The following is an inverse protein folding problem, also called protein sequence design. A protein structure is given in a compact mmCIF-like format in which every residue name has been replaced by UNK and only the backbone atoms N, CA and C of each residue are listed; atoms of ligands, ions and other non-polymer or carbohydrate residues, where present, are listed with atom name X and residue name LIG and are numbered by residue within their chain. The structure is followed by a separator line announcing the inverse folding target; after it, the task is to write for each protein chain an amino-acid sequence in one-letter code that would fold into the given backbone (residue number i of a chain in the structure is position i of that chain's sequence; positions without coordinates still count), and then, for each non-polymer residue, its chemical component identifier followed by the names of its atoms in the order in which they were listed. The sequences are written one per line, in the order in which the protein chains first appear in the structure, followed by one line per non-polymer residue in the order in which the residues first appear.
data_IF_467156455683
#
_entry.id   IF_467156455683
#
_cell.length_a   1.000
_cell.length_b   1.000
_cell.length_c   1.000
_cell.angle_alpha   90.00
_cell.angle_beta   90.00
_cell.angle_gamma   90.00
#
_symmetry.space_group_name_H-M   'P 1'
#
loop_
_entity.id
_entity.type
_entity.pdbx_description
1 polymer ?
#
# COMPACT_ATOMS: atom_id res chain seq x y z
N UNK A 1 -28.35 -5.09 -29.40
CA UNK A 1 -27.00 -5.07 -29.54
C UNK A 1 -26.38 -4.37 -29.02
N UNK A 2 -26.16 -3.19 -28.65
CA UNK A 2 -25.11 -2.26 -28.65
C UNK A 2 -24.10 -2.10 -28.13
N UNK A 3 -22.90 -2.26 -29.12
CA UNK A 3 -21.26 -2.10 -28.69
C UNK A 3 -21.12 -1.00 -28.03
N UNK A 4 -20.92 -0.48 -26.70
CA UNK A 4 -20.04 0.09 -26.07
C UNK A 4 -18.71 0.25 -26.04
N UNK A 5 -17.82 0.80 -27.02
CA UNK A 5 -16.98 1.06 -27.55
C UNK A 5 -16.13 1.97 -26.31
N UNK A 6 -15.32 1.80 -25.21
CA UNK A 6 -14.54 2.12 -24.48
C UNK A 6 -13.84 3.16 -25.26
N UNK A 7 -13.94 4.56 -25.15
CA UNK A 7 -12.49 5.05 -25.91
C UNK A 7 -11.43 5.01 -25.07
N UNK A 8 -9.96 4.28 -25.52
CA UNK A 8 -8.72 4.32 -25.28
C UNK A 8 -8.04 5.46 -24.86
N UNK A 9 -7.78 5.98 -23.33
CA UNK A 9 -7.54 7.39 -23.17
C UNK A 9 -5.91 7.26 -23.65
N UNK A 10 -5.96 8.08 -24.57
CA UNK A 10 -4.59 8.67 -25.10
C UNK A 10 -3.23 8.79 -23.94
N UNK A 11 -2.53 8.21 -24.22
CA UNK A 11 -1.43 9.00 -23.28
C UNK A 11 -0.94 10.35 -23.11
N UNK A 12 -1.65 11.31 -22.51
CA UNK A 12 -1.67 13.19 -22.57
C UNK A 12 -0.69 12.59 -21.04
N UNK A 13 -0.38 14.31 -20.72
CA UNK A 13 0.54 14.70 -19.30
C UNK A 13 -1.30 14.64 -18.42
N UNK A 14 -1.26 14.15 -17.04
CA UNK A 14 -2.64 14.08 -16.04
C UNK A 14 -3.60 15.45 -16.47
N UNK A 15 -4.45 15.12 -16.78
CA UNK A 15 -5.66 15.79 -16.46
C UNK A 15 -6.32 16.25 -14.97
N UNK A 16 -4.65 16.58 -14.08
CA UNK A 16 -4.93 16.59 -12.85
C UNK A 16 -5.03 18.03 -12.26
N UNK A 17 -5.54 18.51 -11.66
CA UNK A 17 -5.78 20.02 -11.61
C UNK A 17 -4.58 20.66 -10.74
N UNK A 18 -3.40 19.99 -10.66
CA UNK A 18 -1.55 20.52 -10.25
C UNK A 18 -0.82 19.12 -10.72
N UNK A 19 0.43 19.70 -10.62
CA UNK A 19 1.66 18.81 -11.47
C UNK A 19 2.04 17.62 -10.48
N UNK A 20 1.05 17.39 -9.50
CA UNK A 20 0.91 15.98 -8.63
C UNK A 20 0.32 14.67 -9.28
N UNK A 21 1.24 13.53 -9.71
CA UNK A 21 0.57 12.17 -10.08
C UNK A 21 0.29 11.46 -8.84
N UNK A 22 -1.06 10.95 -8.63
CA UNK A 22 -1.71 9.95 -7.71
C UNK A 22 -0.58 8.81 -7.67
N UNK A 23 -0.35 8.74 -6.37
CA UNK A 23 0.49 6.66 -6.41
C UNK A 23 -0.31 6.05 -7.16
N UNK A 24 -1.88 5.97 -7.26
CA UNK A 24 -2.87 4.96 -8.26
C UNK A 24 -2.12 5.54 -10.07
N UNK A 25 -1.71 6.24 -10.52
CA UNK A 25 -1.36 6.44 -12.01
C UNK A 25 0.11 5.94 -11.83
N UNK A 26 1.07 6.40 -10.80
CA UNK A 26 2.17 5.72 -10.11
C UNK A 26 2.37 4.42 -10.86
N UNK A 27 1.56 4.00 -10.10
CA UNK A 27 1.86 1.93 -9.95
C UNK A 27 0.86 2.05 -11.24
N UNK A 28 0.08 2.40 -11.64
CA UNK A 28 -0.70 1.99 -13.10
C UNK A 28 0.39 1.86 -14.35
N UNK A 29 1.13 3.03 -14.29
CA UNK A 29 1.92 3.50 -15.60
C UNK A 29 3.57 2.47 -15.22
N UNK A 30 4.29 1.72 -14.09
CA UNK A 30 5.31 0.80 -13.91
C UNK A 30 4.13 -0.59 -13.97
N UNK A 31 3.22 -0.66 -13.65
CA UNK A 31 2.36 -2.01 -13.68
C UNK A 31 2.45 -2.17 -15.41
N UNK A 32 1.84 -1.27 -15.96
CA UNK A 32 2.22 -1.21 -17.43
C UNK A 32 3.41 -1.64 -18.69
N UNK A 33 4.28 -0.93 -18.22
CA UNK A 33 5.55 -1.01 -18.66
C UNK A 33 6.31 -3.02 -18.13
N UNK A 34 6.07 -3.34 -17.09
CA UNK A 34 6.07 -4.48 -16.56
C UNK A 34 5.68 -5.93 -17.22
N UNK A 35 4.35 -5.69 -17.64
CA UNK A 35 3.28 -6.14 -17.82
C UNK A 35 3.79 -6.52 -19.40
N UNK A 36 3.73 -5.43 -20.12
CA UNK A 36 4.02 -5.05 -21.67
C UNK A 36 5.43 -5.82 -22.17
N UNK A 37 6.39 -5.47 -21.19
CA UNK A 37 7.67 -5.58 -21.52
C UNK A 37 7.72 -7.32 -20.90
N UNK A 38 7.41 -7.84 -19.68
CA UNK A 38 7.71 -9.20 -19.74
C UNK A 38 6.46 -10.06 -20.49
N UNK A 39 5.67 -10.03 -20.70
CA UNK A 39 4.54 -10.71 -21.90
C UNK A 39 5.24 -10.60 -23.14
N UNK A 40 6.21 -9.52 -23.73
CA UNK A 40 6.58 -9.51 -24.82
C UNK A 40 7.98 -10.71 -24.81
N UNK A 41 9.01 -10.31 -23.43
CA UNK A 41 9.76 -11.36 -23.46
C UNK A 41 9.24 -12.85 -23.44
N UNK A 42 8.28 -13.15 -21.91
CA UNK A 42 7.83 -14.67 -21.86
C UNK A 42 7.42 -14.96 -23.83
N UNK A 43 6.52 -13.73 -24.82
CA UNK A 43 6.04 -14.90 -25.60
C UNK A 43 7.27 -15.38 -26.42
N UNK A 44 8.59 -14.34 -26.56
CA UNK A 44 9.47 -14.68 -27.60
C UNK A 44 10.09 -15.75 -26.94
N UNK A 45 10.04 -16.42 -25.66
CA UNK A 45 10.92 -17.37 -24.51
C UNK A 45 9.68 -18.72 -25.01
N UNK A 46 8.41 -18.62 -24.65
CA UNK A 46 7.69 -19.54 -25.46
C UNK A 46 7.63 -20.63 -26.72
N UNK A 47 7.41 -19.11 -27.20
CA UNK A 47 7.25 -19.60 -28.83
C UNK A 47 8.77 -20.37 -29.47
N UNK A 48 10.14 -19.60 -29.13
CA UNK A 48 11.58 -20.38 -29.16
C UNK A 48 11.33 -21.34 -28.64
N UNK A 49 11.14 -21.75 -27.63
CA UNK A 49 10.69 -23.54 -26.60
C UNK A 49 9.95 -24.06 -27.28
N UNK A 50 8.72 -23.56 -28.02
CA UNK A 50 7.59 -24.76 -28.75
C UNK A 50 8.57 -24.70 -30.29
N UNK A 51 9.15 -23.39 -30.72
CA UNK A 51 9.52 -24.11 -32.10
C UNK A 51 10.55 -25.00 -31.96
N UNK A 52 11.81 -24.83 -31.13
CA UNK A 52 12.53 -25.83 -30.52
C UNK A 52 11.83 -27.23 -30.25
N UNK A 53 10.90 -27.69 -29.36
CA UNK A 53 9.95 -28.50 -29.44
C UNK A 53 9.81 -29.53 -29.86
N UNK A 54 8.80 -28.53 -30.83
CA UNK A 54 8.20 -29.27 -32.41
C UNK A 54 9.32 -29.45 -33.42
N UNK A 55 10.50 -28.69 -33.29
CA UNK A 55 11.15 -28.57 -34.53
C UNK A 55 12.12 -30.27 -34.59
N UNK A 56 12.40 -30.17 -33.23
CA UNK A 56 13.81 -31.06 -32.79
C UNK A 56 13.05 -31.86 -31.52
N UNK A 57 11.73 -32.16 -31.83
CA UNK A 57 11.22 -33.68 -31.24
C UNK A 57 11.68 -35.03 -31.99
N UNK A 58 11.76 -35.65 -31.16
CA UNK A 58 12.14 -37.01 -31.44
C UNK A 58 11.09 -38.06 -32.23
N UNK A 59 11.26 -38.56 -33.41
CA UNK A 59 10.35 -38.89 -34.20
C UNK A 59 10.40 -40.01 -34.28
N UNK A 60 9.59 -41.55 -34.27
CA UNK A 60 10.24 -42.44 -34.92
C UNK A 60 10.61 -42.85 -36.10
N UNK A 61 11.97 -42.87 -36.28
CA UNK A 61 12.89 -43.11 -37.61
C UNK A 61 14.25 -42.67 -37.39
N UNK A 62 15.14 -42.90 -38.44
CA UNK A 62 16.57 -42.52 -38.77
C UNK A 62 16.47 -40.70 -38.59
N UNK A 63 17.29 -40.31 -37.77
CA UNK A 63 17.51 -38.97 -37.68
C UNK A 63 17.96 -38.39 -38.38
N UNK A 64 17.44 -37.19 -39.20
CA UNK A 64 17.90 -36.64 -39.99
C UNK A 64 18.90 -35.53 -40.03
N UNK A 65 19.25 -35.40 -38.48
CA UNK A 65 20.33 -34.46 -38.02
C UNK A 65 21.75 -35.41 -37.93
N UNK A 66 21.48 -36.48 -37.82
CA UNK A 66 22.10 -37.50 -37.61
C UNK A 66 24.00 -37.65 -37.93
N UNK A 67 23.88 -36.92 -39.25
CA UNK A 67 25.30 -36.74 -40.53
C UNK A 67 25.61 -35.17 -40.42
N UNK A 68 24.92 -34.29 -39.86
CA UNK A 68 24.64 -33.03 -40.53
C UNK A 68 24.79 -32.22 -39.10
N UNK A 69 25.08 -32.58 -37.64
CA UNK A 69 25.24 -31.77 -36.68
C UNK A 69 25.98 -32.59 -35.53
N UNK A 70 27.21 -32.43 -35.20
CA UNK A 70 28.13 -33.27 -34.19
C UNK A 70 27.21 -32.88 -32.84
N UNK A 71 26.93 -34.21 -32.22
CA UNK A 71 26.21 -34.35 -30.90
C UNK A 71 27.45 -34.50 -29.99
N UNK A 72 26.95 -33.92 -28.72
CA UNK A 72 27.64 -34.42 -27.74
C UNK A 72 27.97 -35.49 -27.10
N UNK A 73 28.94 -36.63 -27.11
CA UNK A 73 28.80 -37.69 -26.94
C UNK A 73 29.20 -37.81 -24.85
N UNK A 74 28.55 -38.43 -24.37
CA UNK A 74 28.66 -38.97 -23.14
C UNK A 74 30.44 -38.60 -22.83
N UNK A 75 30.80 -37.89 -21.75
CA UNK A 75 32.44 -37.84 -21.40
C UNK A 75 33.15 -36.98 -22.10
N UNK A 76 32.68 -36.30 -22.85
CA UNK A 76 33.23 -35.21 -24.37
C UNK A 76 32.87 -33.86 -23.85
N UNK A 77 34.23 -33.08 -23.56
CA UNK A 77 34.00 -31.80 -23.38
C UNK A 77 33.59 -31.18 -24.67
N UNK A 78 32.10 -30.10 -24.72
CA UNK A 78 32.31 -29.43 -26.12
C UNK A 78 33.33 -28.76 -26.37
N UNK A 79 34.03 -28.85 -27.46
CA UNK A 79 34.76 -28.01 -28.55
C UNK A 79 34.47 -27.12 -29.32
N UNK A 80 32.96 -27.27 -29.87
CA UNK A 80 32.64 -26.51 -30.17
C UNK A 80 31.83 -25.51 -29.81
N UNK A 81 32.36 -23.59 -30.03
CA UNK A 81 31.43 -23.19 -29.19
C UNK A 81 32.20 -21.40 -29.98
N UNK A 82 31.34 -20.40 -30.52
CA UNK A 82 31.58 -19.14 -30.88
C UNK A 82 31.19 -18.89 -29.96
N UNK A 83 31.07 -19.08 -28.01
CA UNK A 83 29.81 -19.16 -27.34
C UNK A 83 29.96 -17.96 -26.62
N UNK A 84 31.42 -17.62 -26.08
CA UNK A 84 31.74 -16.26 -25.29
C UNK A 84 31.13 -15.10 -25.35
N UNK A 85 31.04 -14.69 -27.31
CA UNK A 85 30.60 -13.23 -27.84
C UNK A 85 29.08 -13.37 -27.62
N UNK A 86 28.16 -14.42 -27.89
CA UNK A 86 26.77 -14.84 -27.47
C UNK A 86 26.37 -14.83 -25.81
N UNK A 87 27.02 -15.20 -25.58
CA UNK A 87 26.83 -15.08 -23.83
C UNK A 87 27.25 -13.58 -23.02
N UNK A 88 27.89 -13.05 -23.58
CA UNK A 88 28.62 -11.92 -23.24
C UNK A 88 27.57 -10.62 -23.70
N UNK A 89 26.70 -10.75 -25.13
CA UNK A 89 26.18 -10.00 -25.94
C UNK A 89 24.49 -9.83 -25.27
N UNK A 90 23.96 -11.39 -24.60
CA UNK A 90 23.02 -11.83 -24.07
C UNK A 90 22.89 -11.12 -22.69
N UNK A 91 23.80 -11.56 -21.86
CA UNK A 91 24.05 -10.93 -20.38
C UNK A 91 24.38 -9.60 -20.51
N UNK A 92 24.67 -8.69 -21.54
CA UNK A 92 25.15 -7.53 -21.33
C UNK A 92 23.93 -6.80 -21.64
N UNK A 93 22.84 -7.03 -22.83
CA UNK A 93 21.60 -6.52 -23.13
C UNK A 93 20.90 -6.72 -21.87
N UNK A 94 20.82 -7.76 -21.01
CA UNK A 94 20.04 -8.26 -20.17
C UNK A 94 20.53 -7.07 -18.76
N UNK A 95 21.57 -6.86 -18.56
CA UNK A 95 21.91 -6.38 -17.45
C UNK A 95 21.75 -4.91 -17.66
N UNK A 96 21.78 -4.10 -18.64
CA UNK A 96 21.46 -2.58 -19.13
C UNK A 96 19.92 -2.93 -19.32
N UNK A 97 19.22 -3.33 -19.45
CA UNK A 97 17.57 -3.14 -19.37
C UNK A 97 17.03 -3.25 -17.98
N UNK A 98 18.11 -4.16 -17.25
CA UNK A 98 17.48 -4.32 -15.53
C UNK A 98 18.04 -3.52 -15.50
N UNK A 99 19.20 -2.84 -15.11
CA UNK A 99 19.46 -1.80 -14.54
C UNK A 99 19.05 -0.57 -14.78
N UNK A 100 18.48 -0.61 -15.99
CA UNK A 100 17.14 0.90 -16.51
C UNK A 100 16.26 0.77 -15.48
N UNK A 101 15.66 -0.18 -15.41
CA UNK A 101 14.38 -0.78 -15.16
C UNK A 101 14.59 -0.52 -13.52
N UNK A 102 15.65 -0.84 -12.36
CA UNK A 102 15.84 -0.42 -11.16
C UNK A 102 16.00 1.01 -11.16
N UNK A 103 17.10 1.53 -11.69
CA UNK A 103 16.92 2.93 -11.93
C UNK A 103 15.25 3.60 -11.83
N UNK A 104 14.81 3.43 -12.60
CA UNK A 104 13.55 4.07 -13.36
C UNK A 104 13.18 3.76 -12.25
N UNK A 105 12.50 2.35 -11.56
CA UNK A 105 11.56 2.18 -10.40
C UNK A 105 11.50 2.68 -9.31
N UNK A 106 13.43 2.96 -8.89
CA UNK A 106 13.66 3.58 -7.43
C UNK A 106 13.56 5.03 -7.80
N UNK A 107 13.69 5.72 -8.38
CA UNK A 107 13.23 7.13 -8.35
C UNK A 107 11.86 7.20 -8.62
N UNK A 108 11.07 6.33 -9.30
CA UNK A 108 9.27 6.27 -8.88
C UNK A 108 9.38 5.98 -7.73
N UNK A 109 10.12 5.37 -6.85
CA UNK A 109 9.58 4.90 -5.93
C UNK A 109 9.46 5.99 -4.50
N UNK A 110 10.85 6.61 -4.83
CA UNK A 110 11.21 7.82 -4.08
C UNK A 110 9.93 8.91 -3.85
N UNK A 111 9.32 9.31 -5.36
CA UNK A 111 9.23 10.12 -5.73
C UNK A 111 7.09 9.62 -4.85
N UNK A 112 6.56 8.75 -4.79
CA UNK A 112 6.02 7.98 -3.57
C UNK A 112 5.90 8.20 -2.24
N UNK A 113 7.35 7.73 -1.43
CA UNK A 113 7.90 7.44 -0.31
C UNK A 113 7.83 9.13 0.57
N UNK A 114 8.65 10.10 -0.89
CA UNK A 114 8.62 11.50 -0.06
C UNK A 114 7.12 12.34 -0.09
N UNK A 115 6.40 11.71 -1.35
CA UNK A 115 5.02 12.79 -2.05
C UNK A 115 5.35 13.92 -1.97
N UNK A 116 4.44 14.82 -2.94
CA UNK A 116 4.44 15.93 -3.65
C UNK A 116 4.76 17.17 -2.13
N UNK A 117 5.26 17.92 -1.92
CA UNK A 117 5.21 19.35 -1.24
C UNK A 117 5.18 20.14 -2.28
N UNK A 118 3.63 20.73 -2.37
CA UNK A 118 3.11 21.76 -2.65
C UNK A 118 2.79 23.26 -2.13
N UNK A 119 3.80 24.13 -2.53
CA UNK A 119 4.44 25.59 -2.03
C UNK A 119 2.72 26.36 -1.85
N UNK A 120 2.71 26.38 -0.85
CA UNK A 120 1.85 27.43 0.28
C UNK A 120 0.34 26.76 0.31
N UNK A 121 0.32 25.46 0.22
CA UNK A 121 -1.07 24.43 1.06
C UNK A 121 -0.10 23.67 2.00
N UNK A 122 -0.75 23.91 2.85
CA UNK A 122 -0.43 22.57 4.17
C UNK A 122 -1.14 21.65 3.32
N UNK A 123 -0.60 20.50 3.90
CA UNK A 123 -1.18 19.23 3.63
C UNK A 123 -2.27 18.87 4.18
N UNK A 124 -3.57 18.40 4.32
CA UNK A 124 -4.60 17.55 5.36
C UNK A 124 -4.41 16.69 5.37
N UNK A 125 -3.35 16.20 7.05
CA UNK A 125 -2.59 15.30 7.66
C UNK A 125 -3.69 14.50 8.44
N UNK A 126 -4.20 13.36 8.34
CA UNK A 126 -5.29 12.74 9.24
C UNK A 126 -4.18 11.59 9.82
N UNK A 127 -4.47 11.28 10.78
CA UNK A 127 -4.19 9.90 11.77
C UNK A 127 -5.46 8.87 11.36
N UNK A 128 -4.35 7.88 11.05
CA UNK A 128 -5.34 6.39 11.20
C UNK A 128 -5.04 5.73 12.24
N UNK A 129 -5.97 5.25 13.05
CA UNK A 129 -5.53 4.61 13.85
C UNK A 129 -6.12 2.98 13.93
N UNK A 130 -5.99 1.91 13.68
CA UNK A 130 -6.50 0.71 13.91
C UNK A 130 -6.41 -0.08 14.87
N UNK A 131 -7.58 -0.81 15.37
CA UNK A 131 -7.90 -1.27 16.00
C UNK A 131 -8.58 -2.69 15.93
N UNK A 132 -8.98 -3.82 16.79
CA UNK A 132 -10.03 -4.64 16.21
C UNK A 132 -11.13 -4.44 16.58
N UNK A 133 -11.79 -4.32 15.66
CA UNK A 133 -11.97 -4.59 14.57
C UNK A 133 -12.37 -3.39 13.78
N UNK A 134 -11.32 -2.48 13.71
CA UNK A 134 -12.08 -1.28 13.19
C UNK A 134 -11.23 0.14 12.78
N UNK A 135 -11.36 1.27 12.62
CA UNK A 135 -10.65 2.17 11.78
C UNK A 135 -11.21 3.74 12.81
N UNK A 136 -10.30 4.51 13.57
CA UNK A 136 -10.62 5.46 14.03
C UNK A 136 -9.48 6.65 13.40
N UNK A 137 -10.02 7.78 12.33
CA UNK A 137 -9.73 8.83 11.87
C UNK A 137 -9.68 9.89 12.77
N UNK A 138 -8.20 10.55 13.13
CA UNK A 138 -7.84 11.59 14.00
C UNK A 138 -7.28 13.00 13.02
N UNK A 139 -8.62 13.64 13.11
CA UNK A 139 -8.23 15.18 12.06
C UNK A 139 -7.52 16.48 12.51
N UNK A 140 -6.82 16.96 12.02
CA UNK A 140 -6.26 18.08 12.32
C UNK A 140 -6.58 18.91 14.00
N UNK A 141 -8.07 19.34 13.58
CA UNK A 141 -8.68 19.83 14.93
C UNK A 141 -9.46 18.82 16.13
N UNK A 142 -8.56 17.79 16.11
CA UNK A 142 -9.11 16.81 17.06
C UNK A 142 -10.42 16.06 16.99
N UNK A 143 -10.95 16.21 15.83
CA UNK A 143 -12.36 15.25 15.82
C UNK A 143 -12.07 14.06 15.33
N UNK A 144 -12.69 12.87 15.63
CA UNK A 144 -12.67 11.48 15.59
C UNK A 144 -13.53 11.07 14.63
N UNK A 145 -13.38 10.38 13.64
CA UNK A 145 -14.29 9.67 12.93
C UNK A 145 -14.00 8.49 12.78
N UNK A 146 -15.25 7.62 12.35
CA UNK A 146 -15.58 6.16 11.44
C UNK A 146 -15.12 5.98 9.84
N UNK A 147 -15.60 7.50 9.70
CA UNK A 147 -15.60 7.30 8.15
C UNK A 147 -14.39 8.45 8.00
N UNK A 148 -13.87 7.95 6.69
CA UNK A 148 -12.78 9.06 6.07
C UNK A 148 -13.06 10.11 4.92
N UNK A 149 -13.65 11.21 5.56
CA UNK A 149 -14.02 11.97 4.59
C UNK A 149 -12.80 13.16 3.87
N UNK A 150 -12.48 13.21 2.42
CA UNK A 150 -11.47 14.09 2.16
C UNK A 150 -12.20 14.81 1.19
N UNK A 151 -11.29 15.90 0.67
CA UNK A 151 -11.50 16.58 0.14
C UNK A 151 -10.91 16.34 -1.73
N UNK A 152 -11.80 16.23 -2.61
CA UNK A 152 -11.23 16.35 -3.97
C UNK A 152 -10.15 17.06 -4.43
N UNK A 153 -8.78 16.43 -5.15
CA UNK A 153 -8.63 17.21 -5.72
C UNK A 153 -7.43 17.74 -4.74
N UNK A 154 -6.96 17.01 -3.37
CA UNK A 154 -5.99 17.76 -2.96
C UNK A 154 -5.35 16.52 -2.58
N UNK A 155 -4.27 17.37 -2.03
CA UNK A 155 -3.35 15.68 -1.34
C UNK A 155 -3.72 15.43 -0.12
N UNK A 156 -3.90 14.19 0.42
CA UNK A 156 -4.30 13.76 2.04
C UNK A 156 -3.19 12.92 2.36
N UNK A 157 -2.54 13.39 3.37
CA UNK A 157 -1.61 12.41 3.85
C UNK A 157 -2.08 11.92 5.57
N UNK A 158 -1.66 10.65 5.32
CA UNK A 158 -1.94 9.37 6.57
C UNK A 158 -0.76 9.23 7.44
N UNK A 159 -1.00 9.46 8.68
CA UNK A 159 -0.40 8.85 9.64
C UNK A 159 -0.80 7.81 10.07
N UNK A 160 -0.20 6.47 10.04
CA UNK A 160 -1.34 5.51 10.29
C UNK A 160 -0.55 4.91 11.34
N UNK A 161 -1.26 4.24 12.43
CA UNK A 161 -0.25 3.47 13.92
C UNK A 161 -1.70 2.68 14.46
N UNK A 162 -1.35 1.56 15.34
CA UNK A 162 -2.39 0.85 15.60
C UNK A 162 -2.37 0.28 17.18
N UNK A 163 -3.38 0.55 18.08
CA UNK A 163 -3.69 0.91 19.45
C UNK A 163 -3.33 -0.39 20.00
N UNK A 164 -3.54 -1.61 19.39
CA UNK A 164 -3.43 -2.77 19.16
C UNK A 164 -2.18 -4.05 19.09
N UNK A 165 -3.03 -4.55 17.58
CA UNK A 165 -2.11 -5.54 17.00
C UNK A 165 -1.46 -4.80 15.80
N UNK A 166 -0.82 -5.80 15.01
CA UNK A 166 -0.23 -5.15 13.50
C UNK A 166 -1.93 -5.41 12.58
N UNK A 167 -2.28 -3.85 12.09
CA UNK A 167 -3.16 -3.85 10.57
C UNK A 167 -2.10 -3.35 9.67
N UNK A 168 -2.88 -3.28 8.35
CA UNK A 168 -2.65 -2.48 7.39
C UNK A 168 -3.26 -1.91 6.71
N UNK A 169 -3.11 -0.73 6.82
CA UNK A 169 -4.89 0.15 6.22
C UNK A 169 -4.45 0.41 4.81
N UNK A 170 -5.25 0.11 3.92
CA UNK A 170 -5.18 0.26 2.47
C UNK A 170 -6.78 0.67 2.09
N UNK A 171 -6.83 1.50 1.32
CA UNK A 171 -8.33 2.05 0.10
C UNK A 171 -7.56 1.78 -1.48
N UNK A 172 -8.48 0.47 -1.65
CA UNK A 172 -7.54 -0.01 -3.09
C UNK A 172 -8.17 0.24 -4.22
N UNK A 173 -9.06 1.80 -4.00
CA UNK A 173 -9.70 2.31 -5.42
C UNK A 173 -8.19 3.38 -5.84
N UNK A 174 -7.08 3.48 -4.86
CA UNK A 174 -6.53 4.66 -4.79
C UNK A 174 -4.86 3.88 -4.43
N UNK A 175 -5.20 2.82 -4.80
CA UNK A 175 -3.76 2.04 -4.54
C UNK A 175 -3.07 2.21 -3.22
N UNK A 176 -3.46 2.32 -2.28
CA UNK A 176 -2.58 3.29 -1.31
C UNK A 176 -2.55 2.00 -0.15
N UNK A 177 -1.61 2.02 0.63
CA UNK A 177 -1.41 1.01 1.95
C UNK A 177 -0.31 1.40 2.38
N UNK A 178 -0.52 1.33 4.50
CA UNK A 178 0.12 1.10 5.29
C UNK A 178 0.12 0.72 6.26
N UNK A 179 1.29 0.12 6.88
CA UNK A 179 1.11 -0.55 7.79
C UNK A 179 0.81 0.02 9.86
N UNK A 180 -0.07 -0.32 10.06
CA UNK A 180 -0.16 0.32 11.33
C UNK A 180 -0.09 -0.97 12.44
N UNK A 181 1.50 -0.22 12.79
CA UNK A 181 2.18 -0.96 14.38
C UNK A 181 2.17 -0.17 15.17
N UNK A 182 1.50 -0.87 16.19
CA UNK A 182 1.96 -0.65 17.99
C UNK A 182 3.31 0.07 18.45
N UNK A 183 2.88 1.31 18.63
CA UNK A 183 4.17 2.16 19.21
C UNK A 183 4.72 2.81 17.86
N UNK A 184 4.73 2.18 16.41
CA UNK A 184 5.04 3.22 15.37
C UNK A 184 3.67 3.58 14.36
N UNK A 185 4.66 5.13 13.96
CA UNK A 185 3.27 5.41 12.90
C UNK A 185 4.49 5.44 11.51
N UNK A 186 3.48 4.89 10.89
CA UNK A 186 3.59 5.10 8.93
C UNK A 186 3.56 5.88 8.61
N UNK A 187 4.06 6.31 7.14
CA UNK A 187 3.12 7.27 6.17
C UNK A 187 2.55 6.76 4.90
N UNK A 188 1.27 7.37 4.38
CA UNK A 188 0.96 7.06 3.02
C UNK A 188 -0.07 7.90 2.84
N UNK A 189 0.25 8.71 1.33
CA UNK A 189 -0.40 9.66 1.13
C UNK A 189 -1.45 9.55 -0.12
N UNK A 190 -2.26 10.17 -0.73
CA UNK A 190 -2.99 10.15 -2.22
C UNK A 190 -3.32 11.35 -2.43
N UNK A 191 -4.34 11.40 -3.96
CA UNK A 191 -4.74 12.26 -3.78
C UNK A 191 -5.97 11.61 -5.07
N UNK A 192 -7.04 12.17 -4.96
CA UNK A 192 -8.37 11.66 -5.34
C UNK A 192 -9.41 12.82 -6.23
N UNK A 193 -9.92 12.85 -7.59
CA UNK A 193 -10.38 13.97 -8.14
C UNK A 193 -12.07 13.41 -8.34
N UNK A 194 -12.20 11.84 -8.56
CA UNK A 194 -13.74 11.77 -8.18
C UNK A 194 -14.42 12.13 -6.95
N UNK A 195 -15.33 12.65 -7.04
CA UNK A 195 -16.24 12.30 -5.57
C UNK A 195 -16.93 10.87 -5.67
N UNK A 196 -17.19 10.80 -4.27
CA UNK A 196 -17.67 9.34 -4.11
C UNK A 196 -17.60 8.37 -3.21
N UNK A 197 -17.98 7.37 -2.97
CA UNK A 197 -17.52 6.74 -1.88
C UNK A 197 -16.87 5.40 -2.02
N UNK A 198 -15.55 5.38 -1.59
CA UNK A 198 -15.08 4.35 -1.48
C UNK A 198 -14.75 3.62 -0.13
N UNK A 199 -14.09 2.51 -0.32
CA UNK A 199 -14.45 1.18 1.36
C UNK A 199 -12.31 1.39 1.06
N UNK A 200 -12.42 1.45 2.57
CA UNK A 200 -11.06 0.99 2.95
C UNK A 200 -10.91 -0.05 4.01
N UNK A 201 -9.99 -0.95 3.77
CA UNK A 201 -9.87 -2.66 4.21
C UNK A 201 -8.98 -2.99 5.08
N UNK A 202 -8.56 -3.33 5.91
CA UNK A 202 -7.65 -4.74 6.56
C UNK A 202 -7.32 -5.01 5.49
N UNK A 203 -5.57 -5.20 5.41
CA UNK A 203 -4.43 -5.99 5.10
C UNK A 203 -3.39 -6.65 5.62
N UNK A 204 -3.98 -6.78 6.59
CA UNK A 204 -2.88 -7.69 7.59
C UNK A 204 -3.82 -7.95 8.37
N UNK A 205 -3.62 -9.76 8.23
CA UNK A 205 -4.16 -10.72 9.47
C UNK A 205 -4.39 -10.12 10.88
N UNK A 206 -5.26 -9.64 11.56
CA UNK A 206 -5.50 -9.17 12.40
C UNK A 206 -6.46 -9.73 13.87
N UNK A 207 -7.06 -11.04 13.13
CA UNK A 207 -7.83 -11.26 14.20
C UNK A 207 -8.94 -12.00 13.64
N UNK A 208 -9.93 -12.44 13.96
CA UNK A 208 -11.33 -13.07 13.78
C UNK A 208 -11.85 -12.58 13.03
N UNK A 209 -12.37 -11.37 13.71
CA UNK A 209 -13.25 -10.85 12.60
C UNK A 209 -12.11 -9.67 11.21
N UNK A 210 -10.94 -10.31 10.91
CA UNK A 210 -10.42 -9.50 9.86
C UNK A 210 -11.06 -9.03 8.94
N UNK A 211 -11.79 -10.19 8.31
CA UNK A 211 -12.48 -9.82 6.70
C UNK A 211 -13.80 -8.74 6.90
N UNK A 212 -13.93 -8.52 8.12
CA UNK A 212 -15.02 -7.34 8.26
C UNK A 212 -14.53 -6.24 9.10
N UNK A 213 -13.01 -5.85 8.76
CA UNK A 213 -12.45 -4.95 9.44
C UNK A 213 -12.40 -3.98 7.78
N UNK A 214 -13.41 -3.23 7.75
CA UNK A 214 -13.67 -2.31 6.85
C UNK A 214 -13.74 -0.80 7.62
N UNK A 215 -13.82 0.15 6.30
CA UNK A 215 -14.35 2.03 6.87
C UNK A 215 -14.59 2.58 5.88
N UNK A 216 -15.73 3.56 5.73
CA UNK A 216 -15.83 3.92 4.38
C UNK A 216 -15.14 5.33 4.03
N UNK A 217 -14.93 5.69 3.33
CA UNK A 217 -14.17 6.73 2.77
C UNK A 217 -15.14 7.72 1.93
N UNK A 218 -15.10 9.17 2.35
CA UNK A 218 -15.99 9.59 1.59
C UNK A 218 -14.83 11.01 0.67
N UNK A 219 -14.47 10.77 -0.57
CA UNK A 219 -14.27 11.58 -1.62
C UNK A 219 -15.36 13.29 -1.80
N UNK A 220 -15.38 14.18 -1.21
CA UNK A 220 -16.28 15.26 -1.62
C UNK A 220 -15.68 16.20 -2.15
N UNK A 221 -16.48 17.73 -2.84
CA UNK A 221 -16.05 18.65 -3.05
C UNK A 221 -15.16 19.42 -1.91
N UNK A 222 -14.36 20.17 -2.50
CA UNK A 222 -14.21 21.33 -1.19
C UNK A 222 -15.13 21.78 -0.81
N UNK A 223 -15.59 22.18 -1.26
CA UNK A 223 -16.68 23.16 -0.44
C UNK A 223 -17.82 22.59 0.37
N UNK A 224 -18.27 21.09 0.49
CA UNK A 224 -18.76 20.34 1.11
C UNK A 224 -17.82 20.25 2.28
N UNK A 225 -16.20 19.76 1.79
CA UNK A 225 -15.54 19.61 2.93
C UNK A 225 -15.37 20.78 3.66
N UNK A 226 -15.24 21.65 3.53
CA UNK A 226 -15.03 22.97 4.17
C UNK A 226 -16.37 23.43 5.11
N UNK A 227 -17.31 22.55 4.64
CA UNK A 227 -18.64 22.98 5.07
C UNK A 227 -19.07 22.16 6.63
N UNK A 228 -18.63 20.64 6.47
CA UNK A 228 -18.45 19.61 7.55
C UNK A 228 -17.45 19.78 8.05
N UNK A 229 -16.15 20.25 8.01
CA UNK A 229 -15.07 20.38 8.90
C UNK A 229 -15.30 21.30 9.87
N UNK A 230 -15.64 22.63 9.00
CA UNK A 230 -16.39 24.02 9.99
C UNK A 230 -17.21 23.19 11.40
N UNK A 231 -18.39 22.15 10.75
CA UNK A 231 -19.05 21.96 11.85
C UNK A 231 -18.49 20.95 13.29
N UNK A 232 -17.51 20.51 12.87
CA UNK A 232 -16.69 19.74 13.40
C UNK A 232 -16.08 20.18 14.42
N UNK A 233 -15.34 21.63 14.38
CA UNK A 233 -14.63 22.56 15.29
C UNK A 233 -15.88 22.56 16.35
N UNK A 234 -17.18 22.93 16.05
CA UNK A 234 -17.84 23.10 16.94
C UNK A 234 -18.67 22.37 18.04
N UNK A 235 -18.55 20.99 17.38
CA UNK A 235 -18.81 19.54 18.00
C UNK A 235 -17.34 18.99 18.91
N UNK A 236 -15.88 19.73 18.52
CA UNK A 236 -15.17 19.35 19.50
C UNK A 236 -15.03 20.23 20.63
N UNK A 237 -15.22 21.75 20.14
CA UNK A 237 -15.18 22.42 21.34
C UNK A 237 -16.22 22.43 22.16
N UNK A 238 -17.67 21.51 21.84
CA UNK A 238 -18.59 21.25 22.69
C UNK A 238 -18.21 19.95 24.00
N UNK A 239 -17.83 18.97 22.92
CA UNK A 239 -17.60 17.88 24.21
C UNK A 239 -16.23 18.27 25.33
N UNK A 240 -15.25 19.10 24.50
CA UNK A 240 -14.50 19.92 25.20
C UNK A 240 -14.92 20.56 26.79
N UNK A 241 -15.81 21.32 26.32
CA UNK A 241 -16.32 22.15 27.51
C UNK A 241 -17.02 20.90 28.20
N UNK A 242 -17.57 20.34 27.88
CA UNK A 242 -18.29 19.25 28.59
C UNK A 242 -17.92 18.56 29.35
N UNK A 243 -16.63 17.89 28.95
CA UNK A 243 -15.41 16.98 29.45
C UNK A 243 -14.92 18.00 31.17
N UNK A 244 -14.78 19.14 31.06
CA UNK A 244 -14.53 19.99 32.05
C UNK A 244 -15.27 20.33 33.22
N UNK A 245 -16.61 20.39 32.79
CA UNK A 245 -17.83 20.04 33.53
C UNK A 245 -18.22 19.15 35.07
N UNK A 246 -17.50 17.86 34.79
CA UNK A 246 -17.66 16.71 35.41
C UNK A 246 -16.70 16.49 36.52
N UNK A 247 -16.11 17.78 37.44
CA UNK A 247 -15.56 17.48 37.90
C UNK A 247 -15.74 18.28 39.44
N UNK A 248 -16.81 18.48 40.38
CA UNK A 248 -16.78 19.14 41.77
C UNK A 248 -16.74 17.77 43.13
N UNK A 249 -15.28 18.02 43.42
CA UNK A 249 -14.68 16.90 44.26
C UNK A 249 -15.41 16.42 45.21
N UNK A 250 -16.11 15.15 45.81
CA UNK A 250 -15.76 14.48 46.78
C UNK A 250 -14.95 14.35 47.70
N UNK A 251 -14.69 15.34 48.52
CA UNK A 251 -13.73 15.21 49.48
C UNK A 251 -14.11 14.62 50.58
N UNK A 252 -13.79 13.27 50.45
CA UNK A 252 -14.13 12.67 51.48
C UNK A 252 -13.27 12.88 53.24
N UNK A 253 -14.13 13.00 53.96
CA UNK A 253 -13.66 13.48 54.87
C UNK A 253 -12.91 12.36 56.16
N UNK A 254 -11.41 12.53 56.55
CA UNK A 254 -10.38 11.65 56.86
C UNK A 254 -10.88 11.62 58.54
N UNK A 255 -11.13 10.25 58.68
CA UNK A 255 -11.20 10.08 60.16
C UNK A 255 -9.96 9.20 60.74
N UNK A 256 -9.23 10.04 61.68
CA UNK A 256 -8.36 9.36 62.11
C UNK A 256 -8.49 8.71 63.50
N UNK A 257 -8.12 7.08 62.95
CA UNK A 257 -8.56 6.36 64.32
C UNK A 257 -7.09 5.33 64.63
N UNK A 258 -6.44 6.19 65.27
CA UNK A 258 -5.56 5.17 66.05
C UNK A 258 -6.37 4.33 66.92
N UNK A 259 -5.81 3.10 66.70
CA UNK A 259 -5.68 2.18 67.70
C UNK A 259 -4.90 0.78 67.52
N UNK A 260 -3.86 0.61 68.13
CA UNK A 260 -3.15 -1.06 67.86
C UNK A 260 -3.57 -1.82 69.21
N UNK A 261 -4.26 -2.58 69.21
CA UNK A 261 -3.27 -3.94 69.70
C UNK A 261 -3.50 -5.26 68.98
N UNK A 262 -1.92 -5.69 68.45
CA UNK A 262 -1.52 -7.10 68.44
C UNK A 262 -1.86 -8.41 69.12
N UNK A 263 -1.89 -8.99 67.57
CA UNK A 263 -1.93 -10.69 68.08
C UNK A 263 -1.35 -11.44 66.45
N UNK A 264 0.10 -12.13 66.03
CA UNK A 264 0.60 -12.83 65.92
C UNK A 264 -0.50 -14.43 65.08
N UNK A 265 -0.21 -14.67 63.92
CA UNK A 265 0.44 -16.29 63.59
C UNK A 265 0.66 -16.13 62.14
N UNK A 266 1.83 -16.74 62.26
CA UNK A 266 2.36 -17.77 61.00
C UNK A 266 2.19 -17.51 59.96
N UNK A 267 2.70 -17.92 58.60
CA UNK A 267 3.07 -19.29 58.04
C UNK A 267 2.76 -18.87 56.55
N UNK A 268 3.88 -18.95 55.80
CA UNK A 268 3.81 -19.53 54.56
C UNK A 268 3.68 -19.39 53.08
N UNK A 269 4.39 -19.16 52.23
CA UNK A 269 4.66 -19.02 50.81
C UNK A 269 4.90 -20.35 51.00
N UNK A 270 5.37 -21.23 49.79
CA UNK A 270 4.88 -21.03 48.19
C UNK A 270 4.31 -21.63 47.64
N UNK A 271 4.00 -21.58 46.49
CA UNK A 271 4.21 -21.95 45.04
C UNK A 271 3.81 -20.96 43.65
#
# INVERSE_FOLDING_TARGET
MSSHSVPRATLGPPLHGGDVRAPAEVFESIFEVFLVLGTLVGVVVVVYTLYHAVTYRATDGADPYADSVERPELGELPTGGAGGRKVFLSLGISAVIVLSLIGWTYMELSYIEDGPSIEGEEDLRITVEGYQFGWTFVYPNGYESTTLRVPRNRVVRLDVTSRDVFHNFGIPAFRVKADAIPGQTTAAWFTHDETGTYEAQCYELCGSAHSMMTAEVEVVSQDAYREWYRGTDEETANATAAGNQTAPGTATPTENVTDTPTANATGGEPA
#
